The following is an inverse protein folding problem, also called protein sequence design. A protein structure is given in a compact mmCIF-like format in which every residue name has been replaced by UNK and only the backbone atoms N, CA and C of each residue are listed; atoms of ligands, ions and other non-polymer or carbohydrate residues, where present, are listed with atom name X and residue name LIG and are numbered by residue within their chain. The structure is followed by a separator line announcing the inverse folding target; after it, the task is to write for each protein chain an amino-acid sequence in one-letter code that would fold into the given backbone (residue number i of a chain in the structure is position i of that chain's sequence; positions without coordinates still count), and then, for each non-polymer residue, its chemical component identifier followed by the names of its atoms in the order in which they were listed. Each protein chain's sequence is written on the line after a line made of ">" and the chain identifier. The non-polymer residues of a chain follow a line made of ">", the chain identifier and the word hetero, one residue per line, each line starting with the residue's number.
data_IF_206476319526
#
_entry.id   IF_206476319526
#
_cell.length_a   1.000
_cell.length_b   1.000
_cell.length_c   1.000
_cell.angle_alpha   90.00
_cell.angle_beta   90.00
_cell.angle_gamma   90.00
#
_symmetry.space_group_name_H-M   'P 1'
#
loop_
_entity.id
_entity.type
_entity.pdbx_description
1 polymer ?
#
# COMPACT_ATOMS: atom_id res chain seq x y z
N UNK A 1 -0.25 1.53 -13.00
CA UNK A 1 -0.30 -0.05 -13.13
C UNK A 1 0.04 0.09 -10.95
N UNK A 2 1.01 0.28 -10.61
CA UNK A 2 1.62 0.08 -9.05
C UNK A 2 0.21 1.11 -8.71
N UNK A 3 -0.14 2.03 -8.84
CA UNK A 3 -1.16 3.01 -7.69
C UNK A 3 -2.63 2.27 -8.02
N UNK A 4 -3.26 1.37 -8.97
CA UNK A 4 -4.16 0.95 -9.90
C UNK A 4 -3.94 -0.56 -8.69
N UNK A 5 -2.84 -1.12 -8.67
CA UNK A 5 -2.39 -2.22 -7.84
C UNK A 5 -2.59 -1.73 -5.77
N UNK A 6 -2.26 -0.94 -6.11
CA UNK A 6 -2.50 -0.24 -4.63
C UNK A 6 -3.77 -0.01 -4.15
N UNK A 7 -4.84 0.64 -5.20
CA UNK A 7 -5.91 0.81 -4.59
C UNK A 7 -6.74 -0.09 -4.75
N UNK A 8 -6.40 -1.26 -5.91
CA UNK A 8 -6.88 -2.75 -5.85
C UNK A 8 -6.68 -3.45 -4.42
N UNK A 9 -5.18 -3.43 -4.08
CA UNK A 9 -5.28 -4.27 -2.82
C UNK A 9 -6.01 -3.47 -1.48
N UNK A 10 -5.87 -1.92 -1.38
CA UNK A 10 -6.33 -1.23 -0.50
C UNK A 10 -7.71 -1.00 -0.11
N UNK A 11 -8.90 -1.82 -1.29
CA UNK A 11 -10.27 -2.24 -1.59
C UNK A 11 -10.92 -3.14 -1.48
N UNK A 12 -10.02 -4.17 -1.40
CA UNK A 12 -9.91 -5.96 -0.94
C UNK A 12 -9.96 -6.13 0.02
N UNK A 13 -10.63 -7.80 0.29
CA UNK A 13 -9.69 -8.62 1.42
C UNK A 13 -8.19 -8.69 1.42
N UNK A 14 -7.48 -8.30 0.14
CA UNK A 14 -6.34 -8.64 0.20
C UNK A 14 -4.78 -7.47 0.82
N UNK A 15 -5.43 -6.58 1.04
CA UNK A 15 -4.64 -5.28 1.76
C UNK A 15 -4.69 -5.52 2.85
N UNK A 16 -6.23 -5.39 3.71
CA UNK A 16 -6.64 -5.41 5.11
C UNK A 16 -6.90 -6.80 5.33
N UNK A 17 -5.96 -7.63 6.19
CA UNK A 17 -6.27 -8.83 7.58
C UNK A 17 -6.96 -8.34 8.35
N UNK A 18 -8.36 -8.33 8.94
CA UNK A 18 -9.18 -7.78 10.00
C UNK A 18 -8.53 -8.52 10.66
N UNK A 19 -7.73 -8.87 11.80
CA UNK A 19 -7.56 -9.77 13.01
C UNK A 19 -7.33 -9.16 14.36
N UNK A 20 -8.33 -9.32 15.44
CA UNK A 20 -8.26 -8.48 16.47
C UNK A 20 -6.59 -8.52 17.38
N UNK A 21 -6.05 -7.58 17.99
CA UNK A 21 -6.71 -6.06 18.43
C UNK A 21 -6.54 -4.83 16.99
N UNK A 22 -6.03 -5.53 16.26
CA UNK A 22 -5.29 -4.53 15.33
C UNK A 22 -5.34 -5.55 13.48
N UNK A 23 -5.93 -4.48 12.26
CA UNK A 23 -6.07 -4.96 11.45
C UNK A 23 -4.25 -4.83 10.39
N UNK A 24 -3.97 -6.24 10.70
CA UNK A 24 -2.89 -6.79 9.60
C UNK A 24 -3.07 -5.75 8.15
N UNK A 25 -2.00 -5.05 7.74
CA UNK A 25 -2.10 -4.44 6.83
C UNK A 25 -0.87 -4.91 6.02
N UNK A 26 -1.43 -5.35 4.30
CA UNK A 26 -0.42 -5.97 3.60
C UNK A 26 -0.27 -4.84 2.31
N UNK A 27 -1.12 -4.09 2.30
CA UNK A 27 -1.02 -2.99 1.27
C UNK A 27 -0.05 -1.99 1.26
N UNK A 28 0.94 -2.29 2.14
CA UNK A 28 2.54 -1.33 1.87
C UNK A 28 3.42 -2.21 1.07
N UNK A 29 2.70 -3.35 0.31
CA UNK A 29 3.88 -3.75 -0.57
C UNK A 29 3.95 -3.14 -2.07
N UNK A 30 2.90 -2.95 -2.39
CA UNK A 30 3.15 -1.69 -3.60
C UNK A 30 3.81 -0.30 -3.22
N UNK A 31 4.18 0.08 -2.18
CA UNK A 31 5.03 1.18 -1.89
C UNK A 31 6.25 0.65 -1.88
N UNK A 32 6.58 -0.44 -1.41
CA UNK A 32 7.82 -1.08 -0.97
C UNK A 32 8.28 -1.25 -2.94
N UNK A 33 7.86 -1.90 -3.95
CA UNK A 33 8.01 -2.54 -4.90
C UNK A 33 7.97 -1.24 -5.48
N UNK A 34 7.33 0.12 -5.53
CA UNK A 34 7.56 1.16 -6.57
C UNK A 34 8.92 1.99 -6.01
N UNK A 35 9.52 1.78 -4.34
CA UNK A 35 10.60 2.33 -4.10
C UNK A 35 12.12 1.49 -4.32
N UNK A 36 11.79 -0.04 -4.86
CA UNK A 36 12.53 -1.02 -5.00
C UNK A 36 13.06 -0.72 -6.88
N UNK A 37 11.87 -0.28 -7.53
CA UNK A 37 12.02 -0.07 -9.41
C UNK A 37 12.23 1.06 -9.97
N UNK A 38 11.21 2.36 -9.06
CA UNK A 38 11.34 3.33 -9.76
C UNK A 38 11.94 4.61 -8.88
N UNK A 39 12.18 4.23 -7.58
CA UNK A 39 12.43 5.42 -7.01
C UNK A 39 11.84 5.81 -5.42
N UNK A 40 12.66 7.18 -5.16
CA UNK A 40 11.75 7.60 -3.79
C UNK A 40 10.93 8.05 -4.18
N UNK A 41 10.49 8.59 -5.03
CA UNK A 41 9.35 9.83 -5.62
C UNK A 41 8.08 9.20 -6.04
N UNK A 42 8.15 8.30 -6.69
CA UNK A 42 7.52 7.43 -7.20
C UNK A 42 6.60 6.25 -5.84
N UNK A 43 7.65 5.84 -4.68
CA UNK A 43 7.30 5.06 -3.91
C UNK A 43 7.01 6.11 -2.65
N UNK A 44 7.11 7.43 -2.45
CA UNK A 44 6.23 8.44 -2.37
C UNK A 44 4.65 8.29 -2.58
N UNK A 45 4.94 8.86 -3.84
CA UNK A 45 3.27 9.38 -4.07
C UNK A 45 2.37 7.83 -4.40
N UNK A 46 2.73 6.33 -3.95
CA UNK A 46 1.85 5.77 -3.61
C UNK A 46 1.90 5.17 -2.28
N UNK A 47 2.63 5.78 -1.77
CA UNK A 47 2.74 5.85 0.16
C UNK A 47 1.07 6.96 0.31
N UNK A 48 1.12 7.78 -0.69
CA UNK A 48 0.48 8.69 -0.13
C UNK A 48 -0.92 8.57 -0.83
N UNK A 49 -1.04 7.67 -1.94
CA UNK A 49 -2.30 6.70 -2.00
C UNK A 49 -2.66 5.95 -1.36
N UNK A 50 -1.58 5.39 -0.61
CA UNK A 50 -2.15 4.06 0.39
C UNK A 50 -2.86 5.09 1.45
N UNK A 51 -2.24 6.25 2.05
CA UNK A 51 -2.48 6.73 2.77
C UNK A 51 -3.78 7.16 2.56
N UNK A 52 -4.02 8.11 1.74
CA UNK A 52 -5.85 8.26 1.31
C UNK A 52 -6.61 6.88 1.66
N UNK A 53 -6.47 5.89 0.53
CA UNK A 53 -7.19 4.76 1.02
C UNK A 53 -7.23 4.46 2.15
N UNK A 54 -6.48 3.94 3.61
CA UNK A 54 -6.43 3.49 4.29
C UNK A 54 -7.28 4.47 5.47
N UNK A 55 -7.25 5.85 5.05
CA UNK A 55 -8.31 7.12 5.87
C UNK A 55 -9.32 6.79 5.42
N UNK A 56 -9.96 6.62 4.38
CA UNK A 56 -10.83 6.44 4.05
C UNK A 56 -11.99 5.22 4.48
N UNK A 57 -11.27 3.78 4.41
CA UNK A 57 -11.66 2.74 4.90
C UNK A 57 -11.51 2.79 6.38
N UNK A 58 -10.44 3.50 7.14
CA UNK A 58 -11.24 3.57 8.80
C UNK A 58 -12.36 4.57 9.00
N UNK A 59 -12.78 5.47 7.96
CA UNK A 59 -14.03 6.66 8.01
C UNK A 59 -14.97 5.74 7.35
N UNK A 60 -15.35 5.05 6.44
CA UNK A 60 -16.24 4.86 5.66
C UNK A 60 -16.66 2.93 6.23
N UNK A 61 -16.11 2.24 6.79
CA UNK A 61 -16.20 0.80 6.86
C UNK A 61 -16.50 0.46 8.46
N UNK A 62 -16.72 -0.82 8.34
CA UNK A 62 -16.84 -1.37 9.86
C UNK A 62 -15.64 -1.42 10.43
N UNK A 63 -15.29 -0.95 11.42
CA UNK A 63 -13.78 -0.51 11.61
C UNK A 63 -13.51 -0.77 13.01
N UNK A 64 -12.59 -1.67 13.64
CA UNK A 64 -12.23 -2.23 14.97
C UNK A 64 -12.08 -0.80 15.29
N UNK A 65 -11.55 -1.00 16.95
CA UNK A 65 -12.31 0.09 17.93
C UNK A 65 -10.54 1.03 17.58
N UNK A 66 -9.43 -0.21 17.44
CA UNK A 66 -8.06 0.13 17.58
C UNK A 66 -7.72 0.96 16.05
N UNK A 67 -8.69 0.73 15.22
CA UNK A 67 -8.56 1.56 13.74
C UNK A 67 -9.19 3.05 13.93
N UNK A 68 -10.00 2.83 14.68
CA UNK A 68 -10.95 4.70 14.45
C UNK A 68 -9.56 5.29 14.58
N UNK A 69 -8.25 5.26 15.20
CA UNK A 69 -7.61 6.22 15.31
C UNK A 69 -7.13 6.84 13.58
N UNK A 70 -7.20 6.14 12.81
CA UNK A 70 -6.85 6.33 11.32
C UNK A 70 -8.19 7.10 10.70
N UNK A 71 -8.98 7.49 11.16
CA UNK A 71 -10.03 8.49 10.66
C UNK A 71 -10.13 9.58 11.59
N UNK A 72 -9.69 10.78 10.74
CA UNK A 72 -10.13 11.91 10.95
C UNK A 72 -11.26 12.46 11.91
N UNK A 73 -12.78 11.59 11.21
CA UNK A 73 -14.25 12.08 11.35
C UNK A 73 -14.37 11.21 13.12
N UNK A 74 -13.67 10.06 13.42
CA UNK A 74 -13.89 9.00 14.65
C UNK A 74 -12.75 9.13 15.69
N UNK A 75 -11.74 9.67 15.45
CA UNK A 75 -10.28 9.71 16.15
C UNK A 75 -10.61 10.60 17.51
N UNK A 76 -11.59 11.65 17.32
CA UNK A 76 -11.36 12.85 18.38
C UNK A 76 -9.95 13.75 18.05
N UNK A 77 -9.55 13.62 17.44
CA UNK A 77 -8.41 14.58 17.52
C UNK A 77 -7.85 14.14 15.48
N UNK A 78 -8.45 14.82 14.56
CA UNK A 78 -8.74 15.11 13.01
C UNK A 78 -7.49 15.48 12.91
N UNK A 79 -6.19 16.18 13.16
CA UNK A 79 -4.79 16.91 12.59
C UNK A 79 -3.65 15.42 12.85
N UNK A 80 -3.87 14.26 14.06
CA UNK A 80 -3.04 13.33 14.46
C UNK A 80 -3.67 12.40 13.24
N UNK A 81 -4.83 11.93 13.02
CA UNK A 81 -5.44 10.42 12.31
C UNK A 81 -4.69 11.30 10.95
N UNK A 82 -4.71 12.55 10.31
CA UNK A 82 -4.27 12.94 9.09
C UNK A 82 -2.76 12.81 9.08
N UNK A 83 -1.93 12.30 9.88
CA UNK A 83 -0.85 12.30 9.99
C UNK A 83 -0.63 10.86 10.17
N UNK A 84 -0.98 10.00 10.99
CA UNK A 84 -0.68 8.55 11.27
C UNK A 84 -1.54 7.85 10.08
N UNK A 85 -2.35 8.78 9.28
CA UNK A 85 -3.16 7.71 7.98
C UNK A 85 -1.88 8.36 6.50
N UNK A 86 -1.91 9.75 6.38
CA UNK A 86 -1.30 10.03 5.32
C UNK A 86 0.15 10.21 5.28
N UNK A 87 0.65 10.82 6.25
CA UNK A 87 1.74 11.69 6.70
C UNK A 87 2.75 10.00 6.59
N UNK A 88 2.76 9.70 7.97
CA UNK A 88 3.31 8.34 8.28
C UNK A 88 3.55 7.05 6.73
N UNK A 89 2.96 7.20 6.13
CA UNK A 89 3.19 6.18 4.84
C UNK A 89 3.73 6.95 3.78
N UNK A 90 3.13 7.89 3.38
CA UNK A 90 4.03 9.11 2.42
C UNK A 90 5.27 8.89 2.98
N UNK A 91 5.68 8.87 4.30
CA UNK A 91 7.10 9.29 4.81
C UNK A 91 8.13 7.91 4.30
N UNK A 92 6.87 6.79 4.58
CA UNK A 92 7.34 5.61 4.85
C UNK A 92 8.13 5.45 3.45
N UNK A 93 6.83 5.69 2.27
CA UNK A 93 7.48 5.79 0.93
C UNK A 93 8.84 6.32 0.41
N UNK A 94 8.76 7.44 1.35
CA UNK A 94 10.54 8.45 0.31
C UNK A 94 11.42 7.75 1.28
N UNK A 95 11.33 7.00 2.82
CA UNK A 95 12.44 6.62 3.07
C UNK A 95 13.01 5.30 2.91
N UNK A 96 11.99 4.06 2.25
CA UNK A 96 12.01 3.40 1.82
C UNK A 96 12.61 3.21 0.17
N UNK A 97 12.16 4.34 -0.69
CA UNK A 97 12.67 4.38 -1.93
C UNK A 97 13.72 4.96 -2.03
N UNK A 98 14.32 6.07 -1.13
CA UNK A 98 15.59 6.26 -0.41
C UNK A 98 16.45 4.85 -0.18
N UNK A 99 16.18 4.01 0.69
CA UNK A 99 16.96 3.03 1.06
C UNK A 99 17.69 2.27 -0.09
N UNK A 100 16.47 2.17 -1.05
CA UNK A 100 17.02 1.20 -1.95
C UNK A 100 17.85 2.06 -3.23
N UNK A 101 17.58 2.83 -3.67
CA UNK A 101 17.95 4.02 -4.09
C UNK A 101 20.12 4.22 -3.56
N UNK A 102 20.05 4.28 -2.21
CA UNK A 102 21.62 3.93 -1.47
C UNK A 102 21.91 2.42 -1.40
N UNK A 103 21.32 1.27 -1.42
CA UNK A 103 21.51 0.00 -1.83
C UNK A 103 21.88 -0.33 -3.26
N UNK A 104 21.33 0.56 -4.46
CA UNK A 104 21.56 0.40 -5.15
C UNK A 104 22.94 1.39 -6.17
N UNK A 105 23.50 1.94 -4.83
CA UNK A 105 24.82 2.92 -4.95
C UNK A 105 26.15 1.58 -4.57
N UNK A 106 26.08 0.49 -3.39
CA UNK A 106 26.12 -0.56 -2.90
C UNK A 106 27.21 -1.17 -3.85
N UNK A 107 28.48 -1.75 -3.52
CA UNK A 107 29.41 -3.02 -4.32
C UNK A 107 28.41 -3.93 -4.22
N UNK A 108 27.17 -4.37 -3.02
CA UNK A 108 26.88 -5.75 -2.92
C UNK A 108 25.11 -5.28 -2.87
N UNK A 109 25.09 -4.67 -4.52
CA UNK A 109 24.04 -4.45 -4.20
C UNK A 109 22.41 -5.08 -4.19
N UNK A 110 22.42 -6.79 -4.79
CA UNK A 110 21.77 -7.71 -4.42
C UNK A 110 21.26 -7.98 -3.13
N UNK A 111 22.74 -7.99 -2.24
CA UNK A 111 22.52 -7.96 -0.73
C UNK A 111 21.97 -6.91 -0.18
N UNK A 112 22.19 -5.85 -0.47
CA UNK A 112 21.22 -4.38 0.14
C UNK A 112 19.88 -4.59 -0.12
N UNK A 113 19.93 -4.93 -1.17
CA UNK A 113 17.93 -4.80 -1.81
C UNK A 113 17.63 -5.63 -0.63
N UNK A 114 18.32 -7.09 -1.06
CA UNK A 114 16.73 -8.24 0.26
C UNK A 114 17.02 -7.89 1.43
N UNK A 115 18.03 -7.43 2.10
CA UNK A 115 18.25 -6.44 3.40
C UNK A 115 17.35 -5.54 3.14
N UNK A 116 17.34 -4.53 2.46
CA UNK A 116 16.19 -3.46 2.83
C UNK A 116 14.59 -3.93 2.24
N UNK A 117 14.03 -4.98 1.47
CA UNK A 117 12.97 -5.65 1.41
C UNK A 117 12.85 -6.05 2.53
N UNK A 118 13.39 -6.88 3.58
CA UNK A 118 13.14 -7.74 4.82
C UNK A 118 12.45 -6.33 5.71
N UNK A 119 13.54 -5.51 5.71
CA UNK A 119 13.34 -4.43 7.19
C UNK A 119 12.66 -3.66 6.58
N UNK A 120 11.93 -3.47 5.36
CA UNK A 120 10.92 -2.44 4.94
C UNK A 120 9.79 -2.85 5.70
N UNK A 121 9.42 -3.91 6.15
CA UNK A 121 7.89 -4.26 6.74
C UNK A 121 8.15 -3.86 8.09
N UNK A 122 9.18 -3.80 8.90
CA UNK A 122 9.49 -3.25 10.46
C UNK A 122 9.51 -1.74 10.25
N UNK A 123 9.84 -1.10 9.01
CA UNK A 123 10.14 0.11 8.94
C UNK A 123 8.76 1.01 8.29
N UNK A 124 7.99 -0.05 8.44
CA UNK A 124 6.37 0.61 8.05
C UNK A 124 5.76 0.33 9.34
N UNK A 125 5.90 -0.40 10.11
CA UNK A 125 5.45 -0.92 11.63
C UNK A 125 5.85 0.46 12.23
N UNK A 126 7.21 0.63 12.59
CA UNK A 126 7.66 1.65 13.10
C UNK A 126 7.43 3.19 13.12
N UNK A 127 7.36 3.39 12.10
CA UNK A 127 6.64 4.64 11.88
C UNK A 127 5.26 4.71 12.23
N UNK A 128 4.59 3.83 12.10
CA UNK A 128 2.99 4.03 12.15
C UNK A 128 2.75 3.82 14.12
N UNK A 129 3.34 2.74 14.68
CA UNK A 129 2.94 2.84 16.12
C UNK A 129 3.89 3.81 16.82
N UNK A 130 4.82 4.20 16.24
CA UNK A 130 5.04 5.93 16.77
C UNK A 130 4.56 6.98 16.42
N UNK A 131 3.64 7.12 15.61
CA UNK A 131 3.20 8.06 15.08
C UNK A 131 1.71 7.80 15.76
N UNK A 132 1.61 6.29 16.21
CA UNK A 132 0.25 6.85 17.11
C UNK A 132 0.57 6.32 18.77
N UNK A 133 1.88 6.39 19.26
CA UNK A 133 2.56 6.82 20.34
C UNK A 133 2.38 8.10 21.05
N UNK A 134 2.55 8.62 19.65
CA UNK A 134 3.15 10.56 19.97
C UNK A 134 1.45 10.84 19.81
N UNK A 135 0.57 10.75 19.43
CA UNK A 135 -0.64 11.64 18.86
C UNK A 135 -1.92 10.75 19.60
N UNK A 136 -2.20 9.26 20.26
CA UNK A 136 -2.87 8.41 20.29
C UNK A 136 -2.26 7.79 21.60
N UNK A 137 -1.52 8.18 22.61
CA UNK A 137 -1.35 7.63 23.19
C UNK A 137 -2.38 6.50 24.25
N UNK A 138 -3.12 7.28 24.27
CA UNK A 138 -4.33 6.25 24.88
C UNK A 138 -4.46 4.76 24.23
N UNK A 139 -4.48 4.61 23.02
CA UNK A 139 -4.95 3.45 22.14
C UNK A 139 -3.83 2.40 22.76
N UNK A 140 -2.83 2.94 23.38
CA UNK A 140 -1.94 1.77 24.06
C UNK A 140 -0.97 1.13 23.15
N UNK A 141 -0.83 1.56 21.82
CA UNK A 141 0.46 1.18 20.92
C UNK A 141 1.18 1.79 20.51
N UNK A 142 2.23 1.66 21.05
CA UNK A 142 3.78 2.40 20.93
C UNK A 142 4.97 1.28 20.14
N UNK A 143 5.77 2.26 19.77
CA UNK A 143 6.94 2.32 18.92
C UNK A 143 7.48 0.80 19.61
N UNK A 144 7.23 0.29 20.73
CA UNK A 144 7.55 -1.29 21.35
C UNK A 144 7.08 -2.16 20.36
N UNK A 145 5.89 -2.04 20.17
CA UNK A 145 5.04 -2.97 19.17
C UNK A 145 6.16 -4.03 17.97
N UNK A 146 6.64 -2.70 17.77
CA UNK A 146 7.45 -2.98 16.31
C UNK A 146 8.33 -4.43 16.21
N UNK A 147 8.72 -4.28 17.66
CA UNK A 147 10.32 -5.21 18.71
C UNK A 147 9.16 -6.86 18.76
N UNK A 148 7.74 -7.02 18.19
CA UNK A 148 6.89 -8.00 18.86
C UNK A 148 7.06 -8.65 17.44
N UNK A 149 7.68 -9.58 16.89
CA UNK A 149 7.95 -10.89 16.13
C UNK A 149 6.91 -11.71 16.27
N UNK A 150 5.56 -11.66 14.89
CA UNK A 150 5.07 -12.50 14.74
C UNK A 150 5.82 -13.81 13.34
N UNK A 151 5.81 -15.29 13.42
CA UNK A 151 5.97 -15.94 12.43
C UNK A 151 5.44 -15.33 10.62
N UNK A 152 3.73 -14.67 11.01
CA UNK A 152 3.54 -14.15 10.19
C UNK A 152 4.32 -13.29 9.13
N UNK A 153 4.76 -12.26 10.54
CA UNK A 153 5.46 -10.98 9.83
C UNK A 153 6.80 -11.35 9.40
N UNK A 154 7.74 -12.59 9.23
CA UNK A 154 8.73 -12.86 8.90
C UNK A 154 8.34 -13.52 7.84
N UNK A 155 6.94 -14.52 7.35
CA UNK A 155 6.79 -14.79 6.25
C UNK A 155 6.45 -13.96 5.07
N UNK A 156 5.78 -12.52 5.51
CA UNK A 156 5.48 -11.51 4.82
C UNK A 156 6.52 -10.59 3.99
N UNK A 157 7.79 -10.62 5.33
CA UNK A 157 9.22 -9.85 4.69
C UNK A 157 9.67 -10.88 4.13
N UNK A 158 9.87 -12.46 3.84
CA UNK A 158 10.61 -13.47 3.08
C UNK A 158 9.67 -13.25 1.59
N UNK A 159 8.21 -12.78 1.81
CA UNK A 159 7.11 -12.89 0.39
C UNK A 159 7.67 -11.87 -0.46
N UNK A 160 7.73 -10.50 0.60
CA UNK A 160 8.20 -9.04 0.38
C UNK A 160 9.59 -9.44 -0.97
N UNK A 161 10.43 -9.94 0.15
CA UNK A 161 12.06 -9.85 -1.04
C UNK A 161 12.07 -11.14 -1.84
N UNK A 162 11.41 -11.59 -2.29
CA UNK A 162 10.97 -12.88 -3.35
C UNK A 162 10.50 -11.95 -4.07
N UNK A 163 9.22 -11.43 -3.86
CA UNK A 163 8.61 -10.73 -5.45
C UNK A 163 9.39 -9.57 -5.69
N UNK A 164 9.76 -8.91 -4.83
CA UNK A 164 10.95 -7.72 -5.21
C UNK A 164 12.06 -8.41 -5.85
N UNK A 165 12.99 -9.27 -5.27
CA UNK A 165 13.87 -9.63 -6.48
C UNK A 165 13.73 -10.13 -7.87
N UNK A 166 12.24 -11.08 -7.98
CA UNK A 166 11.87 -11.69 -9.20
C UNK A 166 11.15 -10.24 -9.92
N UNK A 167 10.43 -9.62 -9.45
CA UNK A 167 9.88 -8.37 -10.38
C UNK A 167 11.29 -7.41 -10.65
N UNK A 168 12.44 -7.30 -9.89
CA UNK A 168 13.29 -6.56 -10.16
C UNK A 168 14.26 -7.63 -11.31
N UNK A 169 14.65 -8.76 -11.09
CA UNK A 169 14.99 -9.70 -12.40
C UNK A 169 14.22 -9.59 -13.65
N UNK A 170 12.70 -9.38 -13.63
CA UNK A 170 11.44 -8.94 -14.70
C UNK A 170 12.13 -8.03 -15.70
N UNK A 171 12.33 -7.09 -14.52
CA UNK A 171 12.32 -4.98 -15.15
C UNK A 171 13.54 -5.52 -15.63
N UNK A 172 14.62 -6.01 -15.52
CA UNK A 172 15.90 -5.67 -16.33
C UNK A 172 16.23 -6.75 -17.27
N UNK A 173 14.97 -7.63 -17.49
CA UNK A 173 15.33 -8.90 -18.57
C UNK A 173 15.19 -8.16 -19.80
N UNK A 174 16.07 -9.06 -20.33
CA UNK A 174 16.13 -8.71 -22.45
C UNK A 174 15.34 -8.22 -23.08
N UNK A 175 13.98 -9.04 -22.57
CA UNK A 175 12.81 -9.22 -23.05
C UNK A 175 12.19 -8.08 -23.08
N UNK A 176 11.86 -7.76 -21.54
CA UNK A 176 11.68 -6.61 -21.51
C UNK A 176 11.75 -4.60 -21.78
N UNK A 177 13.39 -4.83 -21.78
CA UNK A 177 14.11 -4.39 -22.09
C UNK A 177 13.96 -4.00 -23.97
N UNK A 178 14.02 -4.77 -24.32
CA UNK A 178 13.92 -4.99 -25.99
C UNK A 178 11.88 -4.60 -26.12
N UNK A 179 10.94 -4.91 -25.79
CA UNK A 179 9.86 -4.64 -25.11
C UNK A 179 9.71 -2.72 -25.82
N UNK A 180 10.52 -2.25 -24.68
CA UNK A 180 10.66 -1.07 -23.74
C UNK A 180 11.32 0.02 -25.15
N UNK A 181 12.29 -0.97 -26.17
CA UNK A 181 12.95 -0.31 -27.25
C UNK A 181 11.88 -0.46 -28.57
N UNK A 182 11.41 -1.30 -28.48
CA UNK A 182 9.97 -1.19 -29.45
C UNK A 182 8.88 -0.28 -29.46
N UNK A 183 8.76 0.25 -27.90
CA UNK A 183 7.49 1.17 -27.66
C UNK A 183 8.13 2.94 -28.13
N UNK A 184 9.27 2.42 -27.25
CA UNK A 184 10.11 3.77 -27.62
C UNK A 184 10.28 4.22 -29.34
N UNK A 185 10.77 3.77 -30.01
CA UNK A 185 10.79 3.72 -31.29
C UNK A 185 9.59 4.20 -31.81
N UNK A 186 8.24 3.32 -31.35
CA UNK A 186 7.06 3.48 -32.11
C UNK A 186 6.44 5.03 -31.65
N UNK A 187 6.90 5.37 -30.25
CA UNK A 187 6.44 6.59 -29.85
C UNK A 187 7.09 7.78 -30.37
N UNK A 188 8.29 7.46 -30.96
CA UNK A 188 8.91 8.70 -31.94
C UNK A 188 8.27 8.26 -32.98
N UNK A 189 7.52 8.35 -33.55
CA UNK A 189 6.80 8.33 -34.56
C UNK A 189 5.66 9.10 -34.72
N UNK A 190 5.84 10.63 -35.37
CA UNK A 190 5.33 11.74 -34.91
C UNK A 190 3.37 11.60 -34.73
N UNK A 191 3.23 10.69 -36.01
CA UNK A 191 1.82 10.42 -35.98
C UNK A 191 0.91 9.36 -34.90
N UNK A 192 1.61 8.51 -34.24
CA UNK A 192 0.91 7.58 -33.46
C UNK A 192 1.39 8.05 -31.95
N UNK A 193 2.22 9.08 -32.00
CA UNK A 193 2.65 8.98 -30.66
C UNK A 193 1.54 9.86 -29.49
N UNK A 194 0.71 10.42 -30.18
CA UNK A 194 -0.26 11.24 -29.00
C UNK A 194 -1.44 10.44 -29.17
N UNK A 195 -1.82 9.93 -30.08
CA UNK A 195 -2.70 8.76 -29.92
C UNK A 195 -2.64 7.55 -29.12
N UNK A 196 -1.58 7.03 -29.05
CA UNK A 196 -1.13 6.13 -28.20
C UNK A 196 -0.76 6.26 -26.93
N UNK A 197 -0.56 7.01 -26.20
CA UNK A 197 -0.89 7.46 -25.01
C UNK A 197 -1.41 7.96 -24.42
N UNK A 198 -2.88 8.87 -25.45
CA UNK A 198 -4.11 8.82 -25.28
C UNK A 198 -4.94 7.81 -24.62
N UNK A 199 -4.46 6.48 -25.54
CA UNK A 199 -5.14 5.72 -25.37
C UNK A 199 -4.69 4.39 -23.96
N UNK A 200 -3.48 4.77 -23.97
CA UNK A 200 -3.04 3.81 -22.88
C UNK A 200 -3.48 5.09 -21.55
N UNK A 201 -3.44 5.87 -21.31
CA UNK A 201 -3.94 6.85 -20.18
C UNK A 201 -5.37 6.78 -20.65
N UNK A 202 -6.38 6.58 -20.99
CA UNK A 202 -7.91 6.28 -21.09
C UNK A 202 -8.09 4.90 -20.70
N UNK A 203 -6.98 3.89 -21.49
CA UNK A 203 -7.61 2.13 -20.66
C UNK A 203 -6.93 2.55 -19.31
N UNK A 204 -5.90 2.80 -18.68
CA UNK A 204 -5.53 2.70 -17.53
C UNK A 204 -6.39 3.80 -16.21
N UNK A 205 -7.10 5.01 -16.97
CA UNK A 205 -8.30 5.80 -16.00
C UNK A 205 -9.74 4.48 -16.26
N UNK A 206 -9.83 4.10 -17.01
CA UNK A 206 -11.35 3.13 -17.34
C UNK A 206 -11.07 1.73 -16.26
N UNK A 207 -9.37 1.17 -16.13
CA UNK A 207 -9.29 0.49 -15.54
C UNK A 207 -9.41 0.60 -13.97
N UNK A 208 -8.75 1.90 -13.59
CA UNK A 208 -8.95 2.35 -12.59
C UNK A 208 -10.73 2.72 -11.99
N UNK A 209 -11.20 3.39 -12.86
CA UNK A 209 -12.56 3.39 -12.59
C UNK A 209 -13.61 2.18 -12.18
N UNK A 210 -13.25 1.19 -13.47
CA UNK A 210 -13.87 -0.19 -13.00
C UNK A 210 -13.53 -0.68 -11.93
N UNK A 211 -12.27 -0.73 -11.43
CA UNK A 211 -11.82 -1.28 -10.18
C UNK A 211 -12.10 -0.71 -8.57
N UNK A 212 -12.47 0.70 -8.53
CA UNK A 212 -12.85 1.33 -7.99
C UNK A 212 -14.46 1.50 -7.92
N UNK A 213 -15.26 1.03 -8.66
CA UNK A 213 -16.76 0.70 -9.13
C UNK A 213 -17.19 -0.54 -8.48
N UNK A 214 -16.21 -1.60 -8.64
CA UNK A 214 -16.09 -2.90 -8.24
C UNK A 214 -16.16 -2.97 -6.69
N UNK A 215 -15.11 -2.33 -6.58
CA UNK A 215 -14.52 -2.41 -4.55
C UNK A 215 -15.88 -1.76 -3.83
N UNK A 216 -16.45 -0.40 -4.24
CA UNK A 216 -17.23 0.77 -3.94
C UNK A 216 -19.06 -0.78 -3.50
N UNK A 217 -19.22 -1.19 -5.06
CA UNK A 217 -19.98 -2.33 -4.93
C UNK A 217 -20.21 -3.50 -4.01
N UNK A 218 -19.38 -3.98 -3.94
CA UNK A 218 -18.67 -5.28 -2.72
C UNK A 218 -18.56 -4.65 -1.84
N UNK A 219 -17.58 -3.46 -1.29
CA UNK A 219 -18.13 -3.14 -0.26
C UNK A 219 -19.86 -2.71 0.47
N UNK A 220 -20.22 -1.91 -0.23
CA UNK A 220 -21.98 -2.07 -0.10
C UNK A 220 -22.66 -3.03 0.18
N UNK A 221 -22.27 -4.06 -0.63
CA UNK A 221 -23.32 -5.40 -1.10
C UNK A 221 -22.66 -6.27 0.77
N UNK A 222 -21.38 -5.92 0.69
CA UNK A 222 -20.88 -6.70 2.16
C UNK A 222 -21.69 -6.27 3.51
N UNK A 223 -21.83 -4.80 3.67
CA UNK A 223 -22.21 -4.14 4.75
C UNK A 223 -23.84 -4.33 4.40
N UNK A 224 -24.40 -4.44 3.53
CA UNK A 224 -25.77 -4.70 3.34
C UNK A 224 -25.97 -6.19 3.82
N UNK A 225 -25.54 -7.05 3.95
CA UNK A 225 -25.61 -8.68 4.06
C UNK A 225 -25.32 -8.71 5.66
N UNK A 226 -23.98 -8.09 6.30
CA UNK A 226 -23.68 -8.05 7.90
C UNK A 226 -24.69 -7.59 8.44
N UNK A 227 -25.35 -6.72 7.97
CA UNK A 227 -26.51 -5.78 8.59
C UNK A 227 -28.16 -6.33 8.63
N UNK A 228 -28.28 -7.04 7.44
CA UNK A 228 -29.03 -8.19 7.36
C UNK A 228 -29.07 -9.61 8.51
N UNK A 229 -27.96 -9.71 8.58
CA UNK A 229 -27.53 -11.05 9.75
C UNK A 229 -27.20 -10.80 11.18
N UNK A 230 -26.90 -9.08 11.46
CA UNK A 230 -27.29 -9.02 12.85
C UNK A 230 -28.22 -8.40 13.35
N UNK A 231 -29.34 -8.35 12.43
CA UNK A 231 -31.05 -7.91 12.40
C UNK A 231 -31.79 -9.43 12.82
N UNK A 232 -31.48 -10.22 11.72
CA UNK A 232 -31.77 -12.23 11.99
C UNK A 232 -31.87 -12.37 13.48
N UNK A 233 -30.45 -12.33 13.74
CA UNK A 233 -30.17 -12.66 15.42
C UNK A 233 -30.49 -11.87 16.56
N UNK A 234 -30.71 -10.10 16.05
CA UNK A 234 -31.38 -9.95 17.33
C UNK A 234 -33.24 -10.31 17.26
N UNK A 235 -33.56 -10.69 16.36
CA UNK A 235 -34.97 -11.44 15.92
C UNK A 235 -35.03 -12.73 16.59
N UNK A 236 -33.98 -13.23 16.98
CA UNK A 236 -34.09 -14.55 17.56
C UNK A 236 -33.68 -14.85 19.03
N UNK A 237 -33.48 -13.48 19.74
CA UNK A 237 -33.20 -13.62 21.04
C UNK A 237 -34.32 -13.06 21.60
#
# INVERSE_FOLDING_TARGET
>A
ILIAVELLMSFTFLGYIHMPPLSVTIAYIPVIIAGALFGPVESAITGFVFGLSSMYQASAAYVMDADMVFSPFLSGFPAGSLWLSIGSRTLFGLLIGLAFMLASKSRHKRLWRIVVSVFATKLYEFWVYLAMGIFFPEAGYDYTYTFKINAGEIAIAVFCAVIIELLYALYHSDMLQNTKRCIDQSVHNPYTSKNTSLFFLAFELATLCMAVFATIYFSQRATYMLGQHSITVSQAI
#
